data_IF_712588829635
#
_entry.id   IF_712588829635
#
_cell.length_a   1.000
_cell.length_b   1.000
_cell.length_c   1.000
_cell.angle_alpha   90.00
_cell.angle_beta   90.00
_cell.angle_gamma   90.00
#
_symmetry.space_group_name_H-M   'P 1'
#
loop_
_entity.id
_entity.type
_entity.pdbx_description
1 polymer ?
#
# COMPACT_ATOMS: atom_id res chain seq x y z
N UNK A 1 -22.85 17.60 5.14
CA UNK A 1 -21.05 17.51 4.72
C UNK A 1 -21.24 16.15 4.12
N UNK A 2 -20.80 16.09 2.96
CA UNK A 2 -20.56 14.96 2.22
C UNK A 2 -19.19 14.53 2.65
N UNK A 3 -19.42 12.88 3.03
CA UNK A 3 -18.43 11.92 4.05
C UNK A 3 -17.02 11.73 2.99
N UNK A 4 -15.97 12.31 3.44
CA UNK A 4 -14.96 11.91 2.37
C UNK A 4 -14.99 10.80 2.38
N UNK A 5 -14.78 10.07 1.04
CA UNK A 5 -14.41 8.48 1.05
C UNK A 5 -13.46 8.59 -0.34
N UNK A 6 -12.32 7.17 0.18
CA UNK A 6 -11.35 7.41 -1.14
C UNK A 6 -11.87 7.09 -2.17
N UNK A 7 -13.26 6.74 -2.01
CA UNK A 7 -13.60 5.98 -3.78
C UNK A 7 -14.40 7.38 -4.21
N UNK A 8 -14.60 8.58 -3.90
CA UNK A 8 -15.32 9.74 -5.00
C UNK A 8 -14.52 10.23 -5.56
N UNK A 9 -13.30 9.73 -5.90
CA UNK A 9 -12.25 9.72 -6.36
C UNK A 9 -12.04 8.51 -7.16
N UNK A 10 -13.08 7.84 -7.98
CA UNK A 10 -12.55 6.28 -8.10
C UNK A 10 -12.46 6.25 -9.39
N UNK A 11 -13.32 7.43 -10.48
CA UNK A 11 -12.88 7.29 -11.66
C UNK A 11 -11.82 8.39 -11.96
N UNK A 12 -11.10 8.84 -10.79
CA UNK A 12 -9.80 9.62 -11.17
C UNK A 12 -8.57 8.94 -10.30
N UNK A 13 -9.01 8.06 -9.30
CA UNK A 13 -8.22 7.85 -8.05
C UNK A 13 -6.35 7.19 -8.79
N UNK A 14 -6.40 7.09 -9.56
CA UNK A 14 -5.10 6.29 -10.05
C UNK A 14 -4.09 7.65 -10.70
N UNK A 15 -5.03 8.76 -10.90
CA UNK A 15 -4.82 9.78 -12.36
C UNK A 15 -4.22 10.72 -10.89
N UNK A 16 -5.62 10.60 -9.90
CA UNK A 16 -5.07 11.77 -8.75
C UNK A 16 -4.13 11.59 -7.66
N UNK A 17 -3.30 10.02 -7.31
CA UNK A 17 -2.13 9.96 -6.68
C UNK A 17 -1.20 10.22 -7.66
N UNK A 18 -1.30 10.03 -8.55
CA UNK A 18 0.25 9.89 -9.77
C UNK A 18 0.52 11.59 -9.09
N UNK A 19 -0.69 12.46 -9.84
CA UNK A 19 -0.45 13.86 -9.49
C UNK A 19 0.04 14.47 -8.10
N UNK A 20 -0.63 13.35 -6.84
CA UNK A 20 -0.23 13.68 -5.57
C UNK A 20 1.00 13.60 -4.53
N UNK A 21 1.47 12.07 -5.18
CA UNK A 21 2.86 11.53 -5.19
C UNK A 21 3.75 11.32 -6.06
N UNK A 22 4.79 12.30 -5.97
CA UNK A 22 5.58 12.18 -7.10
C UNK A 22 6.26 10.60 -7.20
N UNK A 23 6.64 10.25 -8.11
CA UNK A 23 6.69 8.89 -8.73
C UNK A 23 5.90 7.87 -8.43
N UNK A 24 4.88 8.21 -8.02
CA UNK A 24 3.92 7.02 -7.93
C UNK A 24 4.09 5.61 -8.70
N UNK A 25 3.98 6.56 -9.92
CA UNK A 25 3.65 5.41 -11.25
C UNK A 25 5.30 4.57 -11.57
N UNK A 26 6.38 5.53 -10.83
CA UNK A 26 7.54 4.19 -10.80
C UNK A 26 7.77 3.47 -9.95
N UNK A 27 6.75 4.04 -8.71
CA UNK A 27 7.01 2.89 -7.86
C UNK A 27 5.88 2.05 -7.52
N UNK A 28 4.57 1.91 -7.80
CA UNK A 28 3.70 1.02 -8.96
C UNK A 28 4.45 0.02 -9.95
N UNK A 29 5.51 0.73 -10.85
CA UNK A 29 5.83 -0.49 -11.51
C UNK A 29 7.19 -0.96 -11.20
N UNK A 30 7.83 -0.40 -10.27
CA UNK A 30 9.08 -1.31 -9.20
C UNK A 30 8.35 -2.42 -8.48
N UNK A 31 6.98 -2.05 -7.72
CA UNK A 31 6.40 -2.65 -6.87
C UNK A 31 6.11 -4.35 -7.95
N UNK A 32 5.78 -3.89 -9.22
CA UNK A 32 5.25 -5.37 -10.15
C UNK A 32 6.37 -5.69 -10.24
N UNK A 33 7.84 -5.46 -10.77
CA UNK A 33 8.86 -6.06 -11.38
C UNK A 33 9.55 -6.55 -9.58
N UNK A 34 9.36 -5.83 -8.84
CA UNK A 34 9.59 -6.85 -7.56
C UNK A 34 8.54 -8.23 -7.29
N UNK A 35 7.58 -7.91 -7.48
CA UNK A 35 6.85 -9.41 -7.70
C UNK A 35 7.22 -10.37 -8.43
N UNK A 36 7.80 -10.25 -9.72
CA UNK A 36 8.26 -11.41 -9.95
C UNK A 36 9.72 -12.19 -9.39
N UNK A 37 9.78 -11.46 -8.37
CA UNK A 37 11.23 -12.30 -7.42
C UNK A 37 10.40 -13.37 -6.04
N UNK A 38 8.99 -12.51 -5.55
CA UNK A 38 8.42 -13.35 -4.73
C UNK A 38 7.17 -14.51 -4.91
N UNK A 39 6.61 -14.00 -6.04
CA UNK A 39 5.22 -14.85 -6.43
C UNK A 39 5.80 -16.16 -6.60
N UNK A 40 5.17 -17.21 -5.92
CA UNK A 40 5.24 -18.26 -5.85
C UNK A 40 4.08 -19.36 -6.38
N UNK A 41 4.39 -20.39 -6.87
CA UNK A 41 3.24 -21.47 -7.06
C UNK A 41 2.27 -21.67 -6.16
N UNK A 42 1.13 -22.34 -6.08
CA UNK A 42 0.44 -22.80 -5.18
C UNK A 42 0.37 -21.54 -3.60
N UNK A 43 1.00 -20.33 -3.80
CA UNK A 43 0.80 -19.56 -2.23
C UNK A 43 -0.09 -18.23 -2.72
N UNK A 44 -0.10 -17.68 -1.74
CA UNK A 44 -0.92 -16.72 -1.69
C UNK A 44 -0.15 -14.94 -1.51
N UNK A 45 -0.80 -14.15 -2.98
CA UNK A 45 -0.45 -12.75 -2.87
C UNK A 45 -0.99 -11.70 -2.27
N UNK A 46 -0.87 -11.24 -1.56
CA UNK A 46 -2.32 -10.57 -0.43
C UNK A 46 -1.96 -9.19 -0.51
N UNK A 47 -2.81 -8.15 -0.93
CA UNK A 47 -2.68 -6.72 -1.00
C UNK A 47 -3.94 -6.13 -0.44
N UNK A 48 -3.35 -5.10 0.62
CA UNK A 48 -3.71 -4.75 1.64
C UNK A 48 -3.74 -3.73 1.23
N UNK A 49 -5.33 -2.94 1.72
CA UNK A 49 -6.14 -1.95 0.68
C UNK A 49 -6.09 -1.74 -0.44
N UNK A 50 -6.22 -2.67 -1.37
CA UNK A 50 -6.14 -2.50 -2.37
C UNK A 50 -6.97 -1.75 -3.33
N UNK A 51 -8.01 -0.89 -2.78
CA UNK A 51 -8.77 -0.27 -3.83
C UNK A 51 -9.08 -0.84 -5.13
N UNK A 52 -9.03 -0.18 -6.04
CA UNK A 52 -9.86 -0.91 -7.56
C UNK A 52 -8.84 -2.14 -7.92
N UNK A 53 -7.90 -2.59 -6.79
CA UNK A 53 -7.40 -4.26 -7.33
C UNK A 53 -6.69 -3.75 -9.16
N UNK A 54 -6.10 -2.75 -9.17
CA UNK A 54 -5.49 -2.44 -10.00
C UNK A 54 -4.42 -2.95 -9.62
N UNK A 55 -3.40 -3.09 -8.73
CA UNK A 55 -2.24 -3.72 -8.56
C UNK A 55 -1.97 -5.51 -8.53
N UNK A 56 -2.97 -5.90 -8.09
CA UNK A 56 -3.37 -7.44 -8.17
C UNK A 56 -3.55 -8.03 -9.12
N UNK A 57 -4.25 -7.11 -10.15
CA UNK A 57 -4.77 -7.45 -11.62
C UNK A 57 -3.38 -7.26 -12.68
N UNK A 58 -2.34 -5.92 -12.42
CA UNK A 58 -0.94 -6.12 -12.80
C UNK A 58 0.08 -6.76 -12.48
N UNK A 59 0.07 -7.74 -11.32
CA UNK A 59 0.57 -9.05 -10.73
C UNK A 59 0.08 -9.94 -11.53
N UNK A 60 -1.40 -10.40 -11.70
CA UNK A 60 -1.36 -11.37 -11.91
C UNK A 60 -1.12 -11.31 -13.39
N UNK A 61 -1.42 -10.78 -14.26
CA UNK A 61 -0.76 -10.34 -15.86
C UNK A 61 0.78 -10.52 -16.09
N UNK A 62 1.24 -10.50 -14.76
CA UNK A 62 2.31 -9.95 -15.36
C UNK A 62 3.56 -11.51 -14.98
N UNK A 63 2.93 -12.51 -13.75
CA UNK A 63 3.28 -13.57 -13.01
C UNK A 63 3.29 -14.96 -13.85
N UNK A 64 1.01 -15.06 -14.85
CA UNK A 64 0.62 -15.67 -14.88
C UNK A 64 1.18 -17.15 -15.39
N UNK A 65 1.55 -16.40 -16.58
CA UNK A 65 2.65 -17.28 -17.82
C UNK A 65 3.53 -18.34 -16.89
N UNK A 66 4.24 -17.90 -16.05
CA UNK A 66 5.18 -18.58 -15.41
C UNK A 66 4.75 -18.83 -14.00
N UNK A 67 4.58 -18.32 -13.25
CA UNK A 67 3.32 -18.94 -12.02
C UNK A 67 1.93 -18.66 -12.12
N UNK A 68 0.87 -20.02 -12.61
CA UNK A 68 -0.22 -20.09 -12.81
C UNK A 68 -0.76 -20.46 -11.91
N UNK A 69 -0.92 -21.27 -10.60
CA UNK A 69 -1.24 -21.39 -9.58
C UNK A 69 -1.36 -20.36 -8.44
N UNK A 70 -0.10 -19.26 -8.16
CA UNK A 70 -0.64 -18.18 -7.28
C UNK A 70 -2.00 -17.86 -7.58
N UNK A 71 -2.48 -17.76 -5.82
CA UNK A 71 -3.56 -16.78 -5.83
C UNK A 71 -3.34 -15.38 -5.13
N UNK A 72 -4.56 -14.44 -5.75
CA UNK A 72 -4.24 -13.39 -5.42
C UNK A 72 -5.26 -12.76 -4.71
N UNK A 73 -5.18 -12.20 -3.73
CA UNK A 73 -6.34 -11.85 -2.23
C UNK A 73 -6.14 -10.47 -1.98
N UNK A 74 -7.25 -9.72 -2.57
CA UNK A 74 -7.03 -8.00 -2.78
C UNK A 74 -8.19 -7.69 -0.63
N UNK A 75 -7.51 -7.13 0.13
CA UNK A 75 -8.34 -6.62 1.11
C UNK A 75 -8.71 -5.19 1.00
N UNK A 76 -10.10 -4.97 0.86
CA UNK A 76 -10.18 -3.70 1.52
C UNK A 76 -11.67 -3.00 2.13
N UNK A 77 -11.74 -1.89 3.22
CA UNK A 77 -12.79 -2.18 3.89
C UNK A 77 -13.50 -0.89 3.53
N UNK A 78 -13.33 -0.41 2.36
CA UNK A 78 -14.17 1.04 1.79
C UNK A 78 -15.44 0.08 0.77
N UNK A 79 -16.22 -0.09 0.94
CA UNK A 79 -17.39 -0.86 0.46
C UNK A 79 -17.69 0.18 -0.96
N UNK A 80 -17.48 1.14 -0.84
CA UNK A 80 -17.39 2.00 -2.72
C UNK A 80 -16.65 1.37 -3.83
N UNK A 81 -15.57 1.03 -3.58
CA UNK A 81 -15.26 0.11 -4.10
C UNK A 81 -15.26 -1.35 -4.39
N UNK A 82 -16.04 -2.14 -3.63
CA UNK A 82 -16.62 -3.01 -4.07
C UNK A 82 -17.53 -4.03 -5.25
N UNK A 83 -17.98 -2.78 -5.87
CA UNK A 83 -18.91 -2.65 -7.29
C UNK A 83 -18.28 -3.30 -8.92
N UNK A 84 -16.96 -3.34 -8.28
CA UNK A 84 -16.18 -3.45 -9.68
C UNK A 84 -15.79 -5.23 -9.44
N UNK A 85 -15.65 -5.77 -8.39
CA UNK A 85 -14.91 -7.03 -7.79
C UNK A 85 -15.68 -7.99 -8.07
N UNK A 86 -16.71 -7.88 -8.24
CA UNK A 86 -17.60 -9.34 -8.74
C UNK A 86 -16.86 -9.53 -10.68
N UNK A 87 -17.26 -8.85 -10.82
CA UNK A 87 -16.48 -8.75 -12.48
C UNK A 87 -14.92 -8.97 -12.73
N UNK A 88 -14.23 -8.63 -11.52
CA UNK A 88 -12.98 -9.02 -11.82
C UNK A 88 -12.78 -10.64 -11.39
N UNK A 89 -13.40 -11.10 -9.96
CA UNK A 89 -13.43 -12.02 -9.89
C UNK A 89 -13.35 -13.09 -10.76
N UNK A 90 -14.86 -12.49 -11.62
CA UNK A 90 -14.89 -13.56 -12.46
C UNK A 90 -14.24 -13.50 -13.75
N UNK A 91 -13.50 -12.17 -14.34
CA UNK A 91 -12.46 -12.52 -15.12
C UNK A 91 -10.96 -13.42 -14.94
N UNK A 92 -10.78 -13.21 -13.44
CA UNK A 92 -9.74 -13.71 -13.26
C UNK A 92 -9.44 -14.56 -11.92
N UNK A 93 -9.72 -15.81 -12.27
CA UNK A 93 -9.87 -17.07 -11.79
C UNK A 93 -9.14 -17.11 -10.40
N UNK A 94 -7.87 -16.47 -10.50
CA UNK A 94 -7.28 -16.41 -9.02
C UNK A 94 -7.00 -15.26 -8.24
N UNK A 95 -8.25 -14.47 -8.59
CA UNK A 95 -8.36 -13.12 -7.64
C UNK A 95 -9.31 -13.42 -7.00
N UNK A 96 -9.26 -13.16 -5.58
CA UNK A 96 -10.41 -13.23 -4.49
C UNK A 96 -10.07 -11.59 -3.72
N UNK A 97 -11.35 -11.25 -3.07
CA UNK A 97 -11.48 -9.56 -2.18
C UNK A 97 -12.22 -9.99 -1.17
N UNK A 98 -11.27 -10.05 0.12
CA UNK A 98 -11.87 -10.06 1.31
C UNK A 98 -12.34 -8.45 1.56
N UNK A 99 -13.78 -8.23 1.51
CA UNK A 99 -14.81 -7.01 1.67
C UNK A 99 -14.41 -6.77 3.46
N UNK A 100 -13.70 -6.07 3.88
CA UNK A 100 -13.58 -6.05 5.15
C UNK A 100 -12.08 -5.85 6.22
N UNK A 101 -12.05 -5.30 7.46
CA UNK A 101 -10.75 -4.89 7.97
C UNK A 101 -9.57 -5.86 8.10
N UNK A 102 -8.26 -5.85 7.14
CA UNK A 102 -7.27 -6.30 7.38
C UNK A 102 -6.74 -7.05 9.30
N UNK A 103 -7.55 -6.50 10.23
CA UNK A 103 -7.15 -7.16 11.04
C UNK A 103 -7.97 -8.41 11.58
N UNK A 104 -8.79 -8.74 10.48
CA UNK A 104 -9.57 -9.71 10.67
C UNK A 104 -9.26 -11.09 9.66
N UNK A 105 -8.23 -10.62 8.85
CA UNK A 105 -7.84 -11.13 7.78
C UNK A 105 -6.82 -11.99 8.32
N UNK A 106 -7.12 -13.53 7.99
CA UNK A 106 -5.94 -14.70 8.63
C UNK A 106 -4.88 -14.74 7.42
N UNK A 107 -3.55 -14.27 7.65
CA UNK A 107 -2.67 -14.24 6.61
C UNK A 107 -1.59 -15.77 6.92
N UNK A 108 -1.96 -16.77 5.26
CA UNK A 108 -1.67 -17.82 5.49
C UNK A 108 -0.71 -18.70 3.91
N UNK A 109 -0.15 -19.28 4.34
CA UNK A 109 1.02 -19.47 2.97
C UNK A 109 1.32 -18.54 1.84
N UNK A 110 1.71 -17.02 2.73
CA UNK A 110 2.13 -16.05 2.00
C UNK A 110 3.41 -16.00 1.34
N UNK A 111 3.28 -16.10 -0.06
CA UNK A 111 4.84 -15.53 -0.73
C UNK A 111 4.93 -14.16 -0.96
N UNK A 112 3.80 -13.21 -0.74
CA UNK A 112 4.04 -11.67 -1.11
C UNK A 112 2.53 -11.27 -0.52
N UNK A 113 3.07 -10.33 0.57
CA UNK A 113 2.02 -9.10 0.59
C UNK A 113 2.74 -7.68 0.91
N UNK A 114 1.28 -6.66 0.25
CA UNK A 114 1.25 -5.48 -0.07
C UNK A 114 0.82 -4.63 0.32
N UNK A 115 1.81 -3.33 0.44
CA UNK A 115 0.58 -2.23 1.44
C UNK A 115 0.94 -1.07 1.27
N UNK A 116 0.16 -0.64 0.21
CA UNK A 116 0.57 0.99 -0.65
C UNK A 116 -0.28 1.81 0.04
N UNK A 117 0.34 2.53 0.92
CA UNK A 117 -0.46 3.94 1.64
C UNK A 117 -1.17 3.80 2.62
N UNK A 118 -1.64 2.56 3.18
CA UNK A 118 -2.67 1.59 4.28
C UNK A 118 -2.26 1.90 5.03
N UNK A 119 -0.80 1.69 5.84
CA UNK A 119 -0.92 1.61 6.97
C UNK A 119 -0.82 3.22 7.96
N UNK A 120 -0.72 3.81 6.98
CA UNK A 120 -1.46 5.09 8.02
C UNK A 120 -2.28 5.72 8.55
N UNK A 121 -3.51 5.30 7.43
CA UNK A 121 -4.70 5.17 8.03
C UNK A 121 -5.32 4.23 9.10
N UNK A 122 -4.34 3.21 9.38
CA UNK A 122 -4.95 2.50 10.61
C UNK A 122 -4.63 3.05 11.94
N UNK A 123 -5.09 2.38 12.74
CA UNK A 123 -4.41 2.89 14.64
C UNK A 123 -3.50 2.92 14.30
N UNK A 124 -2.34 3.69 15.60
CA UNK A 124 -1.00 3.23 15.83
C UNK A 124 -0.95 1.90 16.53
N UNK A 125 -1.79 1.87 17.07
CA UNK A 125 -1.96 0.73 18.82
C UNK A 125 -2.04 -0.86 17.40
N UNK A 126 -2.65 -1.06 16.49
CA UNK A 126 -3.01 -1.55 15.86
C UNK A 126 -1.99 -2.63 14.99
N UNK A 127 -1.15 -1.53 14.31
CA UNK A 127 -0.15 -1.84 13.26
C UNK A 127 0.78 -2.81 13.52
N UNK A 128 1.54 -2.82 15.03
CA UNK A 128 2.49 -3.81 15.13
C UNK A 128 1.42 -4.99 15.58
N UNK A 129 0.84 -5.24 15.31
CA UNK A 129 -0.06 -6.48 15.30
C UNK A 129 -0.28 -6.94 14.41
N UNK A 130 -1.14 -6.64 13.32
CA UNK A 130 -0.82 -6.56 11.99
C UNK A 130 0.12 -6.74 10.96
N UNK A 131 1.10 -6.34 11.48
CA UNK A 131 2.86 -6.34 11.40
C UNK A 131 3.30 -7.74 11.32
N UNK A 132 2.90 -8.20 12.39
CA UNK A 132 3.23 -9.46 13.30
C UNK A 132 2.41 -10.75 12.60
N UNK A 133 1.22 -10.63 12.12
CA UNK A 133 0.31 -11.24 11.68
C UNK A 133 1.00 -11.58 10.09
N UNK A 134 1.26 -10.61 8.91
CA UNK A 134 2.01 -10.59 8.04
C UNK A 134 3.21 -11.89 8.30
N UNK A 135 3.98 -11.56 9.43
CA UNK A 135 5.54 -12.12 9.32
C UNK A 135 4.93 -13.63 9.33
N UNK A 136 3.75 -13.82 10.17
CA UNK A 136 3.84 -15.50 10.69
C UNK A 136 3.03 -15.51 9.61
N UNK A 137 2.23 -15.33 8.69
CA UNK A 137 1.40 -15.91 7.54
C UNK A 137 2.46 -15.77 5.74
N UNK A 138 3.24 -15.15 6.30
CA UNK A 138 4.91 -15.26 5.13
C UNK A 138 5.57 -16.57 5.29
N UNK A 139 5.63 -17.48 4.34
CA UNK A 139 6.34 -18.14 3.72
C UNK A 139 7.71 -17.89 4.26
N UNK A 140 9.15 -18.68 4.42
CA UNK A 140 10.41 -18.29 4.36
C UNK A 140 10.84 -17.72 2.55
N UNK A 141 11.04 -17.08 2.96
CA UNK A 141 12.05 -16.21 1.90
C UNK A 141 10.83 -15.10 1.64
N UNK A 142 9.95 -14.98 1.93
CA UNK A 142 8.67 -14.04 1.20
C UNK A 142 9.06 -13.20 1.78
N UNK A 143 7.97 -11.74 0.78
CA UNK A 143 8.01 -10.46 1.59
C UNK A 143 7.18 -9.68 1.64
N UNK A 144 7.19 -8.72 2.46
CA UNK A 144 5.95 -7.71 2.77
C UNK A 144 6.62 -6.50 2.12
N UNK A 145 5.88 -6.26 0.65
CA UNK A 145 6.56 -4.89 0.40
C UNK A 145 5.22 -3.89 0.45
N UNK A 146 5.79 -2.05 1.53
CA UNK A 146 4.42 -1.66 1.28
C UNK A 146 5.37 -0.60 1.31
N UNK A 147 4.38 1.07 1.69
CA UNK A 147 4.80 1.98 1.02
C UNK A 147 4.22 2.86 1.70
N UNK A 148 4.81 3.82 2.73
CA UNK A 148 4.28 4.78 3.38
C UNK A 148 4.61 6.38 3.59
N UNK A 149 3.75 7.64 3.71
CA UNK A 149 4.37 8.93 4.13
C UNK A 149 4.66 9.11 5.37
N UNK A 150 6.25 9.62 5.99
CA UNK A 150 6.74 9.21 6.95
C UNK A 150 6.90 10.99 7.39
N UNK A 151 7.05 11.37 8.70
CA UNK A 151 7.48 12.12 9.49
C UNK A 151 9.04 12.59 9.74
N UNK A 152 9.61 13.55 9.50
CA UNK A 152 11.19 13.23 9.86
C UNK A 152 11.41 14.09 11.22
N UNK A 153 11.95 13.17 12.47
CA UNK A 153 12.22 14.00 13.58
C UNK A 153 12.54 15.25 13.54
N UNK A 154 13.38 16.10 12.78
CA UNK A 154 14.18 16.97 12.06
C UNK A 154 13.23 18.12 11.88
N UNK A 155 12.74 19.30 12.92
CA UNK A 155 11.93 20.37 12.13
C UNK A 155 11.86 20.50 10.42
N UNK A 156 13.48 21.41 10.35
CA UNK A 156 13.66 22.02 9.67
C UNK A 156 13.66 21.32 8.19
N UNK A 157 14.23 20.12 8.29
CA UNK A 157 13.93 18.63 7.34
C UNK A 157 12.52 18.45 6.90
N UNK A 158 11.70 18.19 8.07
CA UNK A 158 9.99 18.27 7.59
C UNK A 158 9.25 19.77 7.07
N UNK A 159 9.75 20.53 7.17
CA UNK A 159 9.30 21.97 6.50
C UNK A 159 10.21 21.79 5.35
N UNK A 160 11.11 21.75 4.65
CA UNK A 160 11.71 21.13 3.73
C UNK A 160 11.32 20.12 2.85
N UNK A 161 10.62 18.96 3.08
CA UNK A 161 10.03 18.40 2.67
C UNK A 161 8.28 18.30 2.12
N UNK A 162 8.13 19.11 3.32
CA UNK A 162 6.34 19.85 3.32
C UNK A 162 5.92 20.53 2.10
N UNK A 163 7.07 21.96 1.73
CA UNK A 163 7.04 22.84 0.63
C UNK A 163 7.82 21.92 -0.24
N UNK A 164 8.23 21.03 -0.41
CA UNK A 164 8.61 20.41 -2.01
C UNK A 164 7.74 20.04 -2.06
N UNK A 165 6.76 18.87 -1.95
CA UNK A 165 5.41 18.16 -1.52
C UNK A 165 4.15 19.19 -1.98
N UNK A 166 4.57 20.71 -1.32
CA UNK A 166 3.56 21.11 -2.12
C UNK A 166 3.53 21.73 -3.26
N UNK A 167 4.94 22.46 -3.31
CA UNK A 167 5.44 22.52 -4.75
C UNK A 167 5.09 21.81 -6.33
N UNK A 168 5.38 20.36 -5.99
CA UNK A 168 4.77 19.81 -6.45
C UNK A 168 3.45 19.41 -6.57
N UNK A 169 3.03 19.24 -5.83
CA UNK A 169 1.19 19.43 -6.13
C UNK A 169 0.34 20.80 -7.04
N UNK A 170 1.25 21.90 -7.14
CA UNK A 170 0.96 23.06 -7.22
C UNK A 170 0.96 22.90 -8.78
N UNK A 171 1.41 21.62 -9.34
CA UNK A 171 1.73 22.03 -10.86
C UNK A 171 0.31 21.67 -11.37
N UNK A 172 -0.04 20.51 -10.18
CA UNK A 172 -1.71 19.98 -10.69
C UNK A 172 -3.22 20.58 -10.31
N UNK A 173 -2.79 21.00 -8.81
CA UNK A 173 -3.81 21.82 -8.08
C UNK A 173 -3.53 23.16 -7.28
N UNK A 174 -4.31 23.59 -7.61
CA UNK A 174 -4.89 24.95 -6.26
C UNK A 174 -4.29 25.30 -5.26
N UNK A 175 -3.67 26.27 -4.47
CA UNK A 175 -3.38 26.28 -2.86
C UNK A 175 -4.45 25.61 -1.92
N UNK A 176 -5.92 25.90 -2.76
CA UNK A 176 -6.60 25.91 -1.61
C UNK A 176 -7.54 23.83 -1.64
N UNK A 177 -7.41 23.45 -3.20
CA UNK A 177 -7.56 22.13 -3.01
C UNK A 177 -6.38 21.17 -2.35
N UNK A 178 -4.91 21.49 -2.25
CA UNK A 178 -4.33 21.06 -1.15
C UNK A 178 -4.28 21.04 -0.30
N UNK A 179 -4.78 22.32 -0.12
CA UNK A 179 -4.99 22.70 2.18
C UNK A 179 -6.19 21.88 2.35
N UNK A 180 -7.62 21.71 1.89
CA UNK A 180 -8.49 21.51 1.68
C UNK A 180 -8.24 20.04 1.88
N UNK A 181 -7.73 18.98 1.23
CA UNK A 181 -7.23 17.90 1.20
C UNK A 181 -6.37 17.44 2.57
N UNK A 182 -5.61 18.32 3.09
CA UNK A 182 -4.78 17.98 4.08
C UNK A 182 -5.47 18.35 5.13
N UNK A 183 -6.26 19.25 5.79
CA UNK A 183 -7.25 19.18 6.62
C UNK A 183 -8.22 18.04 6.55
N UNK A 184 -8.62 17.75 5.58
CA UNK A 184 -9.40 16.42 5.45
C UNK A 184 -8.41 15.24 6.14
N UNK A 185 -7.51 14.90 5.50
CA UNK A 185 -6.39 13.93 6.00
C UNK A 185 -5.74 13.85 7.33
N UNK A 186 -5.63 15.42 7.84
CA UNK A 186 -5.36 15.24 8.91
C UNK A 186 -6.13 14.65 10.27
N UNK A 187 -7.36 14.06 10.23
CA UNK A 187 -8.05 13.01 11.01
C UNK A 187 -7.38 11.77 11.03
N UNK A 188 -7.47 11.16 9.63
CA UNK A 188 -7.80 9.97 9.48
C UNK A 188 -6.28 9.39 8.95
N UNK A 189 -5.51 10.12 9.02
CA UNK A 189 -3.88 10.04 8.56
C UNK A 189 -2.80 10.14 9.46
N UNK A 190 -2.21 9.18 10.26
CA UNK A 190 -1.32 9.19 11.34
C UNK A 190 0.16 8.70 11.02
N UNK A 191 1.08 9.25 10.53
CA UNK A 191 1.80 8.75 9.56
C UNK A 191 3.03 8.67 10.72
N UNK A 192 3.84 7.56 10.79
CA UNK A 192 5.16 7.27 11.86
C UNK A 192 6.61 7.93 10.98
N UNK A 193 7.16 7.78 12.00
CA UNK A 193 8.87 8.07 11.42
C UNK A 193 9.35 7.53 10.59
N UNK A 194 10.63 7.48 9.54
CA UNK A 194 10.50 6.35 8.86
C UNK A 194 11.86 5.35 9.88
N UNK A 195 12.18 5.76 11.28
CA UNK A 195 12.50 4.84 12.13
C UNK A 195 11.78 3.82 12.33
N UNK A 196 10.71 4.33 13.10
CA UNK A 196 9.21 3.92 14.35
C UNK A 196 8.51 2.75 12.81
N UNK A 197 8.99 3.05 11.74
CA UNK A 197 8.59 2.08 10.27
C UNK A 197 9.26 0.89 10.52
N UNK A 198 11.06 1.39 10.72
CA UNK A 198 11.59 0.25 10.36
C UNK A 198 11.74 -0.29 11.82
N UNK A 199 11.58 0.26 12.95
CA UNK A 199 11.29 -0.43 14.31
C UNK A 199 10.29 -1.73 14.23
N UNK A 200 9.03 -1.22 13.79
CA UNK A 200 7.90 -2.15 14.43
C UNK A 200 8.20 -3.38 12.75
N UNK A 201 8.57 -2.95 12.05
CA UNK A 201 9.14 -4.13 11.05
C UNK A 201 10.15 -5.11 11.87
N UNK A 202 11.07 -4.43 11.87
CA UNK A 202 12.45 -5.50 12.43
C UNK A 202 11.67 -6.13 14.12
N UNK A 203 11.10 -5.91 14.73
CA UNK A 203 10.14 -5.62 16.08
C UNK A 203 9.62 -7.07 15.78
N UNK A 204 8.87 -7.38 14.26
CA UNK A 204 8.58 -9.11 14.03
C UNK A 204 9.23 -9.79 13.53
N UNK A 205 10.43 -9.07 13.14
CA UNK A 205 11.88 -9.99 12.99
C UNK A 205 11.91 -9.94 11.37
N UNK A 206 11.79 -9.42 10.85
CA UNK A 206 11.67 -8.88 8.99
C UNK A 206 13.35 -8.45 9.21
N UNK A 207 14.09 -8.68 7.86
CA UNK A 207 15.13 -7.66 7.61
C UNK A 207 14.77 -7.04 6.42
N UNK A 208 14.96 -5.43 6.31
CA UNK A 208 14.77 -4.15 5.95
C UNK A 208 15.37 -3.76 4.55
N UNK A 209 14.76 -3.83 3.40
CA UNK A 209 15.63 -2.88 2.72
C UNK A 209 15.01 -1.83 1.78
N UNK A 210 15.36 -0.33 2.15
CA UNK A 210 14.65 0.79 1.28
C UNK A 210 14.68 0.43 -0.09
N UNK A 211 14.01 0.20 -1.10
CA UNK A 211 14.06 -0.32 -2.55
C UNK A 211 13.34 1.81 -3.59
N UNK A 212 12.65 2.18 -2.79
CA UNK A 212 12.70 3.61 -3.31
C UNK A 212 12.15 4.64 -2.04
N UNK A 213 12.63 6.33 -2.64
CA UNK A 213 12.25 7.20 -1.84
C UNK A 213 12.23 8.13 -2.43
N UNK A 214 11.16 9.27 -1.98
CA UNK A 214 10.77 10.81 -2.58
C UNK A 214 10.14 11.33 -1.36
N UNK A 215 10.52 12.98 -1.53
CA UNK A 215 10.30 13.42 -0.57
C UNK A 215 10.14 12.49 1.37
N UNK A 216 8.98 12.91 1.70
CA UNK A 216 8.77 12.20 3.01
C UNK A 216 7.87 10.86 2.51
N UNK A 217 8.03 10.52 1.61
CA UNK A 217 7.48 8.63 1.01
C UNK A 217 8.68 7.74 1.30
N UNK A 218 8.45 6.66 1.45
CA UNK A 218 9.40 5.44 1.63
C UNK A 218 8.92 4.02 0.66
N UNK A 219 9.62 3.27 0.04
CA UNK A 219 9.23 2.54 -0.38
C UNK A 219 10.15 1.09 0.83
N UNK A 220 9.63 0.02 1.07
CA UNK A 220 10.39 -0.75 1.96
C UNK A 220 10.16 -2.10 1.16
N UNK A 221 11.06 -3.05 0.87
CA UNK A 221 10.80 -4.81 0.91
C UNK A 221 11.10 -4.92 2.52
N UNK A 222 10.87 -5.29 3.26
CA UNK A 222 10.55 -6.74 4.28
C UNK A 222 10.76 -8.04 4.25
N UNK A 223 12.05 -8.37 4.12
CA UNK A 223 12.33 -10.18 4.03
C UNK A 223 11.93 -10.96 5.25
N UNK A 224 11.15 -12.08 4.95
CA UNK A 224 11.41 -13.06 6.08
C UNK A 224 12.21 -14.27 6.03
N UNK A 225 13.25 -14.07 6.85
CA UNK A 225 13.99 -15.37 6.37
C UNK A 225 14.03 -16.58 7.32
#
# INVERSE_FOLDING_TARGET
MTKFTFATSKEGFDNHIDKSVRGYSHLWGDILNLSKYFVEDYTQVVDMGCSSGKLLKGMIEQNVKNIPHAQYTGIEIEEDFFGDYTHDENKYHQLNYFRGDVREFDFQNCSLVTSIFTLQFMSPKDRQEVINKIYKGLNTGGAFIFSEKTFSCNPRVQDMMTFMFYDYKRQHFTDKEILDKEVTLRHMMKPNTKTELYKMVQDAGFEIHTFWQNFNFVGIVALKK
#
